data_IF_802901910338
#
_entry.id   IF_802901910338
#
_cell.length_a   1.000
_cell.length_b   1.000
_cell.length_c   1.000
_cell.angle_alpha   90.00
_cell.angle_beta   90.00
_cell.angle_gamma   90.00
#
_symmetry.space_group_name_H-M   'P 1'
#
loop_
_entity.id
_entity.type
_entity.pdbx_description
1 polymer ?
#
# COMPACT_ATOMS: atom_id res chain seq x y z
N UNK A 1 -8.88 9.62 28.98
CA UNK A 1 -7.72 9.63 28.35
C UNK A 1 -7.37 8.38 27.45
N UNK A 2 -8.44 7.80 26.89
CA UNK A 2 -8.08 5.78 26.19
C UNK A 2 -8.46 6.24 24.73
N UNK A 3 -8.09 7.62 23.85
CA UNK A 3 -8.92 7.23 22.69
C UNK A 3 -7.70 7.58 21.53
N UNK A 4 -6.38 8.16 22.07
CA UNK A 4 -5.34 8.39 21.40
C UNK A 4 -4.32 6.85 20.63
N UNK A 5 -4.74 6.39 22.04
CA UNK A 5 -3.48 5.10 21.48
C UNK A 5 -4.33 3.86 20.40
N UNK A 6 -5.37 3.80 20.52
CA UNK A 6 -6.50 3.15 19.34
C UNK A 6 -6.25 4.08 18.32
N UNK A 7 -6.31 4.92 18.15
CA UNK A 7 -6.17 5.83 16.67
C UNK A 7 -5.02 5.65 16.43
N UNK A 8 -3.84 6.05 17.03
CA UNK A 8 -2.43 5.81 16.44
C UNK A 8 -1.84 4.81 16.12
N UNK A 9 -2.54 3.30 17.35
CA UNK A 9 -2.43 1.84 16.96
C UNK A 9 -3.23 1.92 15.15
N UNK A 10 -4.27 2.49 14.99
CA UNK A 10 -5.11 1.97 14.09
C UNK A 10 -4.40 2.99 12.62
N UNK A 11 -4.20 4.32 12.93
CA UNK A 11 -3.32 4.51 11.62
C UNK A 11 -2.23 3.92 11.66
N UNK A 12 -1.71 3.38 12.70
CA UNK A 12 0.00 2.96 11.83
C UNK A 12 -0.61 1.13 11.44
N UNK A 13 -1.82 0.63 11.68
CA UNK A 13 -1.94 -0.68 10.88
C UNK A 13 -2.83 -0.30 9.62
N UNK A 14 -3.22 0.71 9.55
CA UNK A 14 -3.88 1.17 8.05
C UNK A 14 -2.75 1.66 7.55
N UNK A 15 -1.88 2.04 7.72
CA UNK A 15 -0.65 2.62 7.00
C UNK A 15 0.26 1.15 6.27
N UNK A 16 0.62 -0.23 6.96
CA UNK A 16 1.01 -1.13 7.15
C UNK A 16 0.55 -2.26 6.20
N UNK A 17 -0.85 -1.88 6.37
CA UNK A 17 -1.85 -2.65 5.55
C UNK A 17 -1.70 -1.88 4.04
N UNK A 18 -1.67 -1.08 3.58
CA UNK A 18 -1.90 -0.23 2.52
C UNK A 18 -0.59 -0.21 1.67
N UNK A 19 0.47 -0.17 2.86
CA UNK A 19 2.00 -0.28 2.44
C UNK A 19 2.21 -1.66 2.02
N UNK A 20 2.14 -2.59 2.42
CA UNK A 20 1.85 -4.36 2.11
C UNK A 20 1.66 -3.94 1.12
N UNK A 21 -0.20 -3.09 0.67
CA UNK A 21 -0.82 -4.06 -0.55
C UNK A 21 0.09 -3.14 -2.12
N UNK A 22 0.62 -2.40 -1.83
CA UNK A 22 1.21 -1.81 -2.58
C UNK A 22 2.26 -1.93 -3.04
N UNK A 23 3.53 -2.90 -1.95
CA UNK A 23 4.89 -3.68 -2.57
C UNK A 23 4.57 -4.62 -3.30
N UNK A 24 3.29 -5.75 -2.39
CA UNK A 24 2.83 -6.69 -3.28
C UNK A 24 2.05 -6.47 -4.88
N UNK A 25 1.53 -5.39 -5.02
CA UNK A 25 1.02 -5.14 -6.44
C UNK A 25 1.92 -4.56 -7.41
N UNK A 26 3.46 -4.43 -7.00
CA UNK A 26 4.39 -4.33 -7.53
C UNK A 26 5.00 -5.84 -8.01
N UNK A 27 5.27 -6.26 -6.96
CA UNK A 27 6.25 -7.23 -6.89
C UNK A 27 5.24 -8.27 -7.99
N UNK A 28 3.95 -8.70 -7.71
CA UNK A 28 3.02 -9.26 -8.43
C UNK A 28 3.06 -8.88 -10.10
N UNK A 29 3.61 -7.66 -10.45
CA UNK A 29 3.27 -7.02 -11.84
C UNK A 29 5.12 -7.51 -12.13
N UNK A 30 5.74 -7.22 -11.38
CA UNK A 30 7.04 -7.90 -11.93
C UNK A 30 7.35 -9.61 -12.26
N UNK A 31 6.69 -9.98 -11.48
CA UNK A 31 6.64 -11.26 -11.60
C UNK A 31 5.54 -12.19 -12.89
N UNK A 32 4.55 -11.21 -13.49
CA UNK A 32 4.20 -10.91 -14.49
C UNK A 32 4.36 -10.60 -15.73
N UNK A 33 6.05 -10.10 -15.57
CA UNK A 33 6.48 -8.98 -16.34
C UNK A 33 5.46 -7.89 -17.09
N UNK A 34 5.32 -7.38 -16.17
CA UNK A 34 3.96 -6.64 -16.18
C UNK A 34 4.96 -4.73 -16.35
N UNK A 35 5.42 -4.71 -17.49
CA UNK A 35 6.38 -3.23 -17.99
C UNK A 35 5.67 -2.16 -17.40
N UNK A 36 4.24 -2.32 -17.54
CA UNK A 36 3.44 -0.86 -17.64
C UNK A 36 2.71 -0.89 -16.68
N UNK A 37 2.99 0.00 -15.35
CA UNK A 37 1.78 -0.04 -13.95
C UNK A 37 1.93 1.52 -13.57
N UNK A 38 0.61 1.65 -14.07
CA UNK A 38 -0.57 2.61 -13.12
C UNK A 38 -0.99 2.53 -11.62
N UNK A 39 -0.30 2.93 -10.64
CA UNK A 39 -1.06 2.25 -9.55
C UNK A 39 -1.83 3.81 -9.04
N UNK A 40 -2.91 3.45 -8.66
CA UNK A 40 -3.52 4.33 -8.15
C UNK A 40 -3.93 4.06 -6.59
N UNK A 41 -3.71 4.95 -5.46
CA UNK A 41 -4.12 5.22 -3.75
C UNK A 41 -5.29 6.71 -3.28
N UNK A 42 -6.35 6.03 -2.87
CA UNK A 42 -6.89 6.92 -1.82
C UNK A 42 -6.54 7.25 -0.94
N UNK A 43 -5.32 6.95 -0.10
CA UNK A 43 -4.58 6.93 1.10
C UNK A 43 -3.99 7.91 0.90
N UNK A 44 -3.97 9.08 1.04
CA UNK A 44 -3.32 10.14 1.78
C UNK A 44 -1.88 9.43 2.45
N UNK A 45 -2.04 8.26 3.08
CA UNK A 45 -0.66 8.61 4.21
C UNK A 45 -0.08 7.29 3.18
N UNK A 46 0.07 6.44 2.16
CA UNK A 46 0.30 5.85 1.22
C UNK A 46 1.26 7.06 0.10
N UNK A 47 0.69 7.87 -0.02
CA UNK A 47 0.94 8.87 -0.83
C UNK A 47 2.34 9.63 -0.14
N UNK A 48 2.64 10.35 0.97
CA UNK A 48 3.38 10.72 2.01
C UNK A 48 4.22 9.38 1.97
N UNK A 49 3.86 8.35 2.39
CA UNK A 49 5.08 7.57 2.21
C UNK A 49 5.88 7.35 1.20
N UNK A 50 4.73 7.61 0.17
CA UNK A 50 5.50 7.58 -1.19
C UNK A 50 6.78 8.81 -1.34
N UNK A 51 6.43 10.02 -1.26
CA UNK A 51 7.50 10.80 -1.04
C UNK A 51 8.10 11.36 0.11
N UNK A 52 7.92 10.28 1.64
CA UNK A 52 8.70 10.58 2.70
C UNK A 52 8.91 9.39 2.97
N UNK A 53 10.22 8.58 2.73
CA UNK A 53 10.30 7.10 2.73
C UNK A 53 10.39 6.61 4.64
N UNK A 54 10.60 7.71 5.28
CA UNK A 54 10.76 7.82 6.47
C UNK A 54 9.55 7.63 7.31
N UNK A 55 8.39 7.50 6.67
CA UNK A 55 6.88 7.64 7.45
C UNK A 55 6.78 5.58 7.21
N UNK A 56 7.62 5.65 6.61
CA UNK A 56 7.57 3.64 6.36
C UNK A 56 7.94 2.96 7.46
N UNK A 57 6.60 2.45 7.85
CA UNK A 57 7.37 1.31 9.42
C UNK A 57 8.83 0.65 9.04
N UNK A 58 9.28 0.70 9.86
CA UNK A 58 11.26 0.04 9.65
C UNK A 58 11.06 -1.38 9.38
N UNK A 59 9.91 -2.00 9.68
CA UNK A 59 9.51 -3.33 8.99
C UNK A 59 9.09 -3.65 7.91
N UNK A 60 8.63 -2.78 7.31
CA UNK A 60 8.91 -2.83 6.02
C UNK A 60 9.90 -2.09 5.29
N UNK A 61 10.60 -1.37 5.44
CA UNK A 61 11.62 -0.65 4.94
C UNK A 61 12.30 -1.08 4.15
N UNK A 62 12.97 -2.32 4.46
CA UNK A 62 13.50 -3.28 3.22
C UNK A 62 12.67 -3.63 2.05
N UNK A 63 11.81 -3.98 2.16
CA UNK A 63 10.06 -4.16 1.08
C UNK A 63 10.08 -3.32 0.01
N UNK A 64 9.73 -2.17 0.66
CA UNK A 64 9.54 -0.99 0.05
C UNK A 64 11.21 -0.29 -0.35
N UNK A 65 12.33 -0.53 -0.34
CA UNK A 65 13.39 0.15 -1.11
C UNK A 65 13.30 -0.97 -2.17
N UNK A 66 13.34 -2.55 -1.85
CA UNK A 66 13.42 -3.00 -2.87
C UNK A 66 11.85 -3.27 -3.95
N UNK A 67 11.23 -3.13 -3.26
CA UNK A 67 10.11 -2.77 -4.41
C UNK A 67 10.57 -1.42 -5.64
N UNK A 68 10.67 -0.16 -4.68
CA UNK A 68 11.58 0.62 -4.86
C UNK A 68 12.46 1.05 -6.44
N UNK A 69 13.84 -0.22 -6.08
CA UNK A 69 14.19 -0.77 -6.69
C UNK A 69 13.72 -1.34 -7.81
N UNK A 70 12.69 -1.92 -7.86
CA UNK A 70 11.80 -2.50 -8.94
C UNK A 70 11.39 -1.85 -10.03
N UNK A 71 10.44 -0.68 -9.70
CA UNK A 71 9.72 0.50 -10.39
C UNK A 71 10.98 1.02 -10.97
N UNK A 72 11.89 1.06 -10.66
CA UNK A 72 13.24 1.80 -11.78
C UNK A 72 12.88 1.15 -12.77
N UNK A 73 12.96 -0.12 -13.26
CA UNK A 73 13.13 -0.72 -14.08
C UNK A 73 11.57 -0.56 -15.33
N UNK A 74 10.72 -0.10 -14.63
CA UNK A 74 8.86 -0.06 -14.99
C UNK A 74 9.27 1.03 -15.63
N UNK A 75 7.96 1.25 -16.16
CA UNK A 75 7.36 2.87 -16.69
C UNK A 75 6.05 2.47 -15.69
N UNK A 76 6.27 3.07 -14.88
CA UNK A 76 5.80 3.26 -13.18
C UNK A 76 5.03 4.51 -13.41
N UNK A 77 3.64 4.61 -13.13
CA UNK A 77 3.34 5.94 -12.77
C UNK A 77 2.01 6.10 -11.55
N UNK A 78 2.28 6.37 -10.50
CA UNK A 78 1.23 6.62 -9.47
C UNK A 78 0.40 7.69 -9.38
N UNK A 79 -0.37 7.54 -9.00
CA UNK A 79 -1.49 8.91 -8.59
C UNK A 79 -2.09 8.61 -7.84
N UNK A 80 -3.06 9.89 -6.91
CA UNK A 80 -4.12 9.70 -5.94
C UNK A 80 -5.41 9.66 -6.46
N UNK A 81 -6.13 9.18 -6.15
CA UNK A 81 -8.03 8.98 -7.00
C UNK A 81 -8.75 9.46 -4.87
N UNK A 82 -9.40 10.43 -5.81
CA UNK A 82 -10.64 10.28 -4.58
C UNK A 82 -11.26 9.41 -4.27
N UNK A 83 -11.81 8.80 -3.36
CA UNK A 83 -12.40 7.48 -2.55
C UNK A 83 -13.59 7.46 -3.07
N UNK A 84 -14.44 8.10 -3.70
CA UNK A 84 -15.48 7.31 -4.89
C UNK A 84 -15.26 6.88 -6.24
N UNK A 85 -13.83 7.34 -6.50
CA UNK A 85 -13.24 6.58 -7.35
C UNK A 85 -12.53 4.86 -7.23
N UNK A 86 -12.23 4.97 -6.30
CA UNK A 86 -11.91 3.77 -4.95
C UNK A 86 -12.55 2.45 -5.06
N UNK A 87 -13.71 2.78 -5.12
CA UNK A 87 -14.82 1.42 -4.51
C UNK A 87 -14.49 0.35 -4.73
N UNK A 88 -13.63 -0.47 -5.81
CA UNK A 88 -13.08 -1.69 -5.96
C UNK A 88 -12.06 -2.06 -5.33
N UNK A 89 -11.26 -1.43 -4.54
CA UNK A 89 -9.89 -1.53 -3.76
C UNK A 89 -10.50 -1.57 -2.28
N UNK A 90 -11.32 -0.53 -2.04
CA UNK A 90 -12.57 -0.56 -0.52
C UNK A 90 -13.21 -1.77 -0.29
N UNK A 91 -13.80 -2.18 -1.61
CA UNK A 91 -14.43 -3.66 -1.33
C UNK A 91 -13.51 -4.71 -1.15
N UNK A 92 -12.29 -5.19 -1.53
CA UNK A 92 -11.65 -6.03 -1.59
C UNK A 92 -10.68 -5.98 -0.77
N UNK A 93 -10.35 -4.94 -0.12
CA UNK A 93 -9.60 -4.70 1.53
C UNK A 93 -11.00 -5.11 2.68
N UNK A 94 -12.14 -4.93 2.56
CA UNK A 94 -12.94 -5.32 3.44
C UNK A 94 -13.05 -6.72 3.20
N UNK A 95 -13.35 -6.83 2.03
CA UNK A 95 -13.50 -8.82 1.70
C UNK A 95 -11.85 -9.02 2.72
N UNK A 96 -10.62 -8.70 2.26
CA UNK A 96 -9.73 -9.80 3.22
C UNK A 96 -9.70 -9.60 4.51
N UNK A 97 -10.41 -7.99 5.05
CA UNK A 97 -10.55 -8.11 6.54
C UNK A 97 -11.45 -9.20 7.34
N UNK A 98 -12.35 -9.45 6.43
CA UNK A 98 -13.21 -10.20 6.89
C UNK A 98 -12.86 -11.95 6.44
N UNK A 99 -12.00 -12.21 6.17
CA UNK A 99 -11.43 -13.38 5.39
C UNK A 99 -9.72 -13.44 6.39
N UNK A 100 -9.67 -13.35 7.75
CA UNK A 100 -8.46 -13.21 8.08
C UNK A 100 -7.54 -14.17 8.69
N UNK A 101 -8.20 -15.62 7.95
CA UNK A 101 -7.69 -16.99 7.89
C UNK A 101 -7.45 -17.84 7.22
N UNK A 102 -6.74 -17.64 5.87
CA UNK A 102 -6.86 -18.22 4.60
C UNK A 102 -5.08 -17.67 4.10
N UNK A 103 -4.35 -17.79 4.42
CA UNK A 103 -2.65 -18.11 3.68
C UNK A 103 -3.22 -18.32 1.78
N UNK A 104 -2.49 -17.58 1.17
CA UNK A 104 -2.39 -17.87 -0.27
C UNK A 104 -0.40 -17.53 -0.24
#
# INVERSE_FOLDING_TARGET
MMGCLVKSVAINLTLEIEVVAVIRAVQLARDHGWMYLWLESDSLLVIKAFYSPSLVPWCLSVQWFNMFNSIRSMRFRFSHIYRVGNGCADSLARFGLRHHGSSW
#
